data_IF_475279553422
#
_entry.id   IF_475279553422
#
_cell.length_a   1.000
_cell.length_b   1.000
_cell.length_c   1.000
_cell.angle_alpha   90.00
_cell.angle_beta   90.00
_cell.angle_gamma   90.00
#
_symmetry.space_group_name_H-M   'P 1'
#
loop_
_entity.id
_entity.type
_entity.pdbx_description
1 polymer ?
#
# COMPACT_ATOMS: atom_id res chain seq x y z
N UNK A 1 27.80 37.49 -8.48
CA UNK A 1 27.40 38.09 -6.98
C UNK A 1 26.96 36.13 -5.83
N UNK A 2 27.76 35.46 -5.12
CA UNK A 2 27.45 34.03 -4.40
C UNK A 2 26.42 34.11 -4.10
N UNK A 3 25.47 33.02 -3.87
CA UNK A 3 24.54 32.70 -3.28
C UNK A 3 24.74 32.45 -1.28
N UNK A 4 24.75 32.93 -0.74
CA UNK A 4 24.58 32.61 0.69
C UNK A 4 23.69 31.13 1.07
N UNK A 5 24.61 29.88 0.98
CA UNK A 5 23.44 28.90 1.00
C UNK A 5 23.99 28.04 2.32
N UNK A 6 23.85 28.80 3.57
CA UNK A 6 24.19 27.89 4.81
C UNK A 6 23.01 28.91 6.92
N UNK A 7 21.95 28.64 6.32
CA UNK A 7 20.96 28.35 7.20
C UNK A 7 20.12 27.48 7.45
N UNK A 8 20.46 26.57 7.18
CA UNK A 8 19.78 25.21 7.84
C UNK A 8 20.74 24.64 8.78
N UNK A 9 20.71 24.91 9.75
CA UNK A 9 21.68 24.38 11.02
C UNK A 9 21.30 23.41 11.56
N UNK A 10 21.66 22.26 11.20
CA UNK A 10 21.34 21.21 11.96
C UNK A 10 20.56 20.69 13.18
N UNK A 11 19.13 20.55 13.35
CA UNK A 11 18.90 20.40 14.70
C UNK A 11 18.75 19.40 15.49
N UNK A 12 19.58 18.44 14.99
CA UNK A 12 19.96 17.33 15.93
C UNK A 12 21.60 17.38 16.44
N UNK A 13 21.89 18.45 16.73
CA UNK A 13 23.59 18.94 17.06
C UNK A 13 23.46 20.25 17.61
N UNK A 14 21.84 20.81 18.70
CA UNK A 14 21.73 22.16 18.99
C UNK A 14 22.49 21.42 20.64
N UNK A 15 23.33 23.02 20.73
CA UNK A 15 24.41 22.57 21.75
C UNK A 15 23.51 23.03 22.90
N UNK A 16 23.20 22.37 24.22
CA UNK A 16 22.38 22.32 25.23
C UNK A 16 22.65 23.30 26.21
N UNK A 17 23.96 23.08 26.10
CA UNK A 17 24.62 24.28 27.39
C UNK A 17 25.64 25.24 26.58
N UNK A 18 25.65 26.54 26.74
CA UNK A 18 26.54 27.72 26.40
C UNK A 18 27.91 27.38 27.29
N UNK A 19 29.15 27.67 27.11
CA UNK A 19 29.91 28.12 27.69
C UNK A 19 30.70 29.00 27.08
N UNK A 20 30.57 29.82 28.11
CA UNK A 20 31.32 31.46 27.86
C UNK A 20 32.31 31.47 28.39
N UNK A 21 33.39 30.57 28.74
CA UNK A 21 35.08 30.64 29.23
C UNK A 21 35.54 30.11 28.28
N UNK A 22 36.63 30.96 27.90
CA UNK A 22 37.83 30.40 26.56
C UNK A 22 38.70 29.12 27.48
N UNK A 23 39.00 29.34 28.57
CA UNK A 23 39.79 28.46 28.75
C UNK A 23 39.38 27.39 29.84
N UNK A 24 39.95 26.15 30.17
CA UNK A 24 39.85 25.83 31.50
C UNK A 24 40.60 25.91 32.74
N UNK A 25 40.43 26.01 34.00
CA UNK A 25 41.05 26.04 34.90
C UNK A 25 41.13 24.44 35.56
N UNK A 26 42.28 24.18 35.90
CA UNK A 26 42.43 22.54 36.20
C UNK A 26 43.39 23.04 37.40
N UNK A 27 43.06 21.96 38.37
CA UNK A 27 43.99 22.33 39.81
C UNK A 27 44.28 20.42 39.58
N UNK A 28 45.46 20.61 39.92
CA UNK A 28 46.36 18.65 40.06
C UNK A 28 45.87 18.12 38.64
N UNK A 29 45.27 18.68 36.90
CA UNK A 29 45.02 18.40 35.74
C UNK A 29 43.65 17.93 35.91
N UNK A 30 42.65 18.35 37.15
CA UNK A 30 41.24 17.65 37.20
C UNK A 30 40.95 19.56 37.26
N UNK A 31 39.56 19.27 36.21
CA UNK A 31 38.72 20.32 36.18
C UNK A 31 37.98 20.93 37.40
N UNK A 32 38.17 22.09 37.79
CA UNK A 32 37.62 22.84 38.97
C UNK A 32 36.49 22.78 38.95
N UNK A 33 35.62 23.36 37.41
CA UNK A 33 33.86 23.23 37.64
C UNK A 33 33.61 22.25 36.48
N UNK A 34 31.86 22.04 36.25
CA UNK A 34 31.11 22.07 35.40
C UNK A 34 31.08 22.14 33.94
N UNK A 35 31.78 23.60 33.82
CA UNK A 35 32.03 24.13 32.33
C UNK A 35 33.50 23.85 32.39
N UNK A 36 34.73 23.95 33.02
CA UNK A 36 35.92 23.66 32.67
C UNK A 36 36.11 22.29 32.16
N UNK A 37 34.79 20.87 32.50
CA UNK A 37 34.82 19.82 32.29
C UNK A 37 34.58 19.86 30.89
N UNK A 38 33.65 20.61 30.14
CA UNK A 38 32.82 20.30 29.22
C UNK A 38 33.73 21.29 28.18
N UNK A 39 34.21 21.93 28.60
CA UNK A 39 35.27 22.81 27.39
C UNK A 39 36.21 21.87 27.41
N UNK A 40 37.14 21.00 27.93
CA UNK A 40 37.87 19.96 27.86
C UNK A 40 37.34 19.12 26.79
N UNK A 41 36.34 18.73 27.46
CA UNK A 41 36.10 17.43 26.62
C UNK A 41 35.48 17.66 25.28
N UNK A 42 35.26 18.89 25.31
CA UNK A 42 34.97 19.73 23.49
C UNK A 42 36.09 20.12 22.89
N UNK A 43 36.99 20.07 23.36
CA UNK A 43 38.56 20.31 22.93
C UNK A 43 39.01 19.15 22.78
N UNK A 44 38.86 17.76 23.20
CA UNK A 44 39.38 16.76 23.20
C UNK A 44 38.65 15.66 22.13
N UNK A 45 37.25 16.06 22.09
CA UNK A 45 36.13 15.62 20.59
C UNK A 45 36.93 16.01 19.57
N UNK A 46 37.18 17.03 19.73
CA UNK A 46 37.62 18.01 18.45
C UNK A 46 39.31 17.22 18.04
N UNK A 47 39.70 16.53 18.68
CA UNK A 47 41.10 15.77 18.34
C UNK A 47 40.36 14.38 18.11
N UNK A 48 39.41 14.06 18.40
CA UNK A 48 38.82 12.54 18.02
C UNK A 48 38.21 12.79 16.32
N UNK A 49 38.54 11.52 15.48
CA UNK A 49 37.89 11.65 14.74
C UNK A 49 36.43 11.25 14.54
N UNK A 50 35.38 12.24 13.69
CA UNK A 50 34.58 12.49 13.72
C UNK A 50 33.30 10.96 13.52
N UNK A 51 34.11 9.67 12.95
CA UNK A 51 33.68 8.82 12.27
C UNK A 51 34.55 7.67 11.99
N UNK A 52 34.59 6.42 13.16
CA UNK A 52 35.90 5.82 12.76
C UNK A 52 35.05 4.17 12.37
N UNK A 53 35.26 3.28 11.50
CA UNK A 53 34.72 2.23 10.62
C UNK A 53 35.77 1.12 11.71
N UNK A 54 35.03 0.64 12.85
CA UNK A 54 35.70 -0.65 12.63
C UNK A 54 36.07 -1.43 11.93
N UNK A 55 36.89 -2.59 12.00
CA UNK A 55 37.22 -3.68 10.71
C UNK A 55 36.00 -4.61 10.92
N UNK A 56 35.87 -5.60 10.24
CA UNK A 56 34.36 -6.50 10.17
C UNK A 56 35.59 -7.58 11.19
N UNK A 57 34.28 -8.36 12.12
CA UNK A 57 35.09 -9.36 12.94
C UNK A 57 35.38 -10.51 11.89
N UNK A 58 36.20 -11.19 11.80
CA UNK A 58 36.95 -12.63 11.42
C UNK A 58 35.96 -13.59 10.82
N UNK A 59 34.76 -13.59 11.59
CA UNK A 59 33.62 -14.65 11.34
C UNK A 59 32.28 -13.44 11.53
N UNK A 60 31.62 -13.44 10.24
CA UNK A 60 30.62 -12.96 9.98
C UNK A 60 29.24 -14.03 10.37
N UNK A 61 28.23 -13.68 11.20
CA UNK A 61 27.35 -14.70 11.33
C UNK A 61 26.39 -14.04 9.94
N UNK A 62 25.75 -14.90 9.32
CA UNK A 62 24.61 -14.69 8.93
C UNK A 62 23.55 -14.72 9.69
N UNK A 63 22.46 -14.26 10.05
CA UNK A 63 21.97 -14.38 10.50
C UNK A 63 20.47 -14.12 9.48
N UNK A 64 19.44 -15.08 8.85
CA UNK A 64 18.07 -15.36 8.63
C UNK A 64 17.31 -14.28 9.28
N UNK A 65 16.35 -13.15 8.45
CA UNK A 65 15.79 -12.55 9.20
C UNK A 65 14.56 -13.01 9.59
N UNK A 66 13.91 -13.40 10.80
CA UNK A 66 12.91 -14.28 11.45
C UNK A 66 11.32 -13.89 10.46
N UNK A 67 10.83 -15.20 10.09
CA UNK A 67 9.68 -15.17 9.07
C UNK A 67 9.18 -13.62 8.75
N UNK A 68 8.57 -13.44 9.95
CA UNK A 68 7.91 -12.14 9.99
C UNK A 68 8.44 -11.09 9.41
N UNK A 69 9.72 -11.11 9.27
CA UNK A 69 10.39 -9.84 8.79
C UNK A 69 10.86 -10.07 7.48
N UNK A 70 10.45 -11.68 7.25
CA UNK A 70 11.41 -11.93 5.67
C UNK A 70 10.50 -10.82 4.82
N UNK A 71 10.80 -10.75 3.83
CA UNK A 71 9.64 -10.15 2.34
C UNK A 71 9.33 -11.85 2.15
N UNK A 72 7.79 -11.55 1.73
CA UNK A 72 7.28 -12.73 1.32
C UNK A 72 7.64 -12.53 -0.09
N UNK A 73 8.41 -13.64 -0.97
CA UNK A 73 8.86 -13.96 -2.27
C UNK A 73 7.56 -13.56 -3.08
N UNK A 74 5.96 -14.12 -2.67
CA UNK A 74 4.95 -14.08 -2.89
C UNK A 74 4.72 -12.95 -4.18
N UNK A 75 5.51 -13.10 -4.82
CA UNK A 75 4.91 -12.37 -6.26
C UNK A 75 4.34 -14.26 -6.80
N UNK A 76 3.07 -13.94 -7.07
CA UNK A 76 2.30 -14.50 -7.46
C UNK A 76 2.91 -15.28 -9.34
N UNK A 77 3.28 -16.65 -9.02
CA UNK A 77 4.20 -17.37 -10.47
C UNK A 77 2.99 -17.32 -11.32
N UNK A 78 3.07 -15.97 -12.26
CA UNK A 78 2.04 -15.60 -13.33
C UNK A 78 2.34 -16.70 -14.29
N UNK A 79 1.34 -17.61 -15.07
CA UNK A 79 1.69 -18.35 -16.29
C UNK A 79 1.60 -17.45 -17.60
N UNK A 80 3.00 -17.71 -18.00
CA UNK A 80 3.07 -16.35 -19.29
C UNK A 80 1.96 -16.54 -20.05
N UNK A 81 1.49 -17.79 -20.46
CA UNK A 81 -0.14 -17.89 -21.48
C UNK A 81 -1.24 -17.20 -21.02
N UNK A 82 -1.56 -16.84 -19.55
CA UNK A 82 -2.79 -16.38 -19.24
C UNK A 82 -2.36 -14.61 -18.99
N UNK A 83 -1.26 -14.17 -19.47
CA UNK A 83 -1.48 -12.51 -19.07
C UNK A 83 -1.74 -11.78 -20.80
N UNK A 84 -2.90 -11.42 -20.89
CA UNK A 84 -3.35 -10.37 -21.17
C UNK A 84 -2.23 -8.94 -22.69
N UNK A 85 -2.39 -8.99 -23.53
CA UNK A 85 -1.87 -8.40 -24.44
C UNK A 85 -1.03 -7.07 -24.11
N UNK A 86 -0.12 -6.45 -24.31
CA UNK A 86 0.38 -5.07 -23.32
C UNK A 86 -0.51 -3.84 -24.14
N UNK A 87 -1.04 -3.95 -25.05
CA UNK A 87 -1.55 -2.83 -26.21
C UNK A 87 -2.37 -2.87 -25.52
N UNK A 88 -3.76 -4.06 -25.35
CA UNK A 88 -4.92 -4.20 -24.95
C UNK A 88 -4.68 -3.50 -23.52
N UNK A 89 -4.05 -3.71 -22.51
CA UNK A 89 -3.84 -3.64 -21.64
C UNK A 89 -4.13 -2.08 -21.01
N UNK A 90 -2.77 -1.18 -21.98
CA UNK A 90 -2.57 0.14 -22.37
C UNK A 90 -3.98 0.79 -22.83
N UNK A 91 -4.51 0.15 -23.48
CA UNK A 91 -6.23 0.81 -24.12
C UNK A 91 -7.42 0.39 -23.12
N UNK A 92 -7.27 -0.50 -22.40
CA UNK A 92 -8.23 -1.00 -21.28
C UNK A 92 -7.97 -0.12 -20.38
N UNK A 93 -6.76 0.32 -19.59
CA UNK A 93 -6.73 1.29 -18.53
C UNK A 93 -6.77 2.74 -19.02
N UNK A 94 -6.26 3.31 -20.51
CA UNK A 94 -6.83 4.76 -20.80
C UNK A 94 -8.38 4.81 -20.71
N UNK A 95 -9.50 4.12 -21.02
CA UNK A 95 -10.61 3.56 -20.99
C UNK A 95 -11.21 4.13 -19.63
N UNK A 96 -11.06 2.96 -18.80
CA UNK A 96 -11.15 2.98 -17.73
C UNK A 96 -10.93 3.93 -16.81
N UNK A 97 -9.86 5.09 -16.77
CA UNK A 97 -9.44 5.94 -16.50
C UNK A 97 -10.27 7.64 -16.75
N UNK A 98 -10.62 7.34 -18.25
CA UNK A 98 -11.32 8.02 -18.25
C UNK A 98 -12.86 7.84 -17.99
N UNK A 99 -13.60 6.69 -17.48
CA UNK A 99 -14.98 6.48 -16.88
C UNK A 99 -14.86 6.82 -15.52
N UNK A 100 -13.71 6.01 -14.54
CA UNK A 100 -13.05 6.84 -13.46
C UNK A 100 -13.42 8.28 -13.56
N UNK A 101 -12.72 9.05 -14.06
CA UNK A 101 -12.73 10.36 -13.82
C UNK A 101 -14.23 11.03 -14.10
N UNK A 102 -15.04 10.31 -14.97
CA UNK A 102 -16.50 11.17 -15.42
C UNK A 102 -17.73 10.13 -13.74
N UNK A 103 -17.44 9.08 -13.38
CA UNK A 103 -18.05 9.11 -12.66
C UNK A 103 -17.66 9.78 -11.20
N UNK A 104 -16.33 9.78 -10.94
CA UNK A 104 -15.60 10.15 -9.51
C UNK A 104 -16.37 11.97 -9.34
N UNK A 105 -16.27 12.73 -10.77
CA UNK A 105 -17.09 14.11 -11.01
C UNK A 105 -18.61 14.16 -10.85
N UNK A 106 -19.18 13.06 -10.72
CA UNK A 106 -20.98 13.05 -10.01
C UNK A 106 -20.82 12.50 -8.94
N UNK A 107 -20.03 12.03 -8.10
CA UNK A 107 -20.51 10.98 -7.05
C UNK A 107 -21.07 12.04 -5.87
N UNK A 108 -21.15 13.46 -5.91
CA UNK A 108 -21.78 14.22 -4.85
C UNK A 108 -23.10 14.35 -5.51
N UNK A 109 -23.25 14.19 -6.96
CA UNK A 109 -24.73 14.82 -7.10
C UNK A 109 -26.09 13.78 -6.91
N UNK A 110 -25.43 12.50 -6.93
CA UNK A 110 -26.29 11.57 -6.87
C UNK A 110 -27.12 11.41 -5.03
N UNK A 111 -28.03 11.85 -4.84
CA UNK A 111 -28.99 11.43 -3.66
C UNK A 111 -29.55 9.94 -3.62
N UNK A 112 -29.09 8.78 -2.72
CA UNK A 112 -28.97 7.88 -2.84
C UNK A 112 -30.88 8.09 -2.06
N UNK A 113 -31.56 7.26 -2.48
CA UNK A 113 -32.73 6.93 -1.39
C UNK A 113 -32.82 5.19 -0.82
N UNK A 114 -32.05 4.47 -1.49
CA UNK A 114 -31.53 3.93 -0.97
C UNK A 114 -31.16 3.20 0.34
N UNK A 115 -31.86 2.07 1.25
CA UNK A 115 -31.87 1.75 2.41
C UNK A 115 -30.45 0.63 2.51
N UNK A 116 -29.43 1.27 2.87
CA UNK A 116 -28.02 0.89 3.13
C UNK A 116 -28.21 -0.12 3.81
N UNK A 117 -27.51 -1.48 3.66
CA UNK A 117 -27.28 -2.61 4.77
C UNK A 117 -26.15 -1.83 5.72
N UNK A 118 -27.04 -2.54 7.27
CA UNK A 118 -25.54 -1.61 8.47
C UNK A 118 -24.07 -2.78 8.94
N UNK A 119 -24.64 -4.14 8.40
CA UNK A 119 -23.71 -5.25 9.20
C UNK A 119 -23.45 -5.88 7.98
N UNK A 120 -22.35 -6.16 7.94
CA UNK A 120 -21.09 -7.11 7.29
C UNK A 120 -21.86 -8.45 6.53
N UNK A 121 -22.81 -8.43 7.32
CA UNK A 121 -23.39 -9.93 7.15
C UNK A 121 -24.42 -9.99 6.07
N UNK A 122 -25.02 -8.25 6.31
CA UNK A 122 -25.99 -7.83 5.14
C UNK A 122 -25.68 -7.53 3.75
N UNK A 123 -24.26 -6.78 4.23
CA UNK A 123 -23.68 -6.32 2.43
C UNK A 123 -23.33 -7.60 2.06
N UNK A 124 -22.67 -8.57 2.45
CA UNK A 124 -22.53 -9.98 2.35
C UNK A 124 -23.93 -10.54 0.84
N UNK A 125 -24.93 -10.39 1.82
CA UNK A 125 -26.22 -10.94 1.01
C UNK A 125 -26.64 -10.23 -0.07
N UNK A 126 -26.86 -8.94 0.12
CA UNK A 126 -26.70 -7.92 -0.58
C UNK A 126 -26.13 -7.88 -1.79
N UNK A 127 -24.95 -7.76 -1.93
CA UNK A 127 -23.70 -7.95 -3.15
C UNK A 127 -23.84 -9.46 -4.03
N UNK A 128 -24.06 -10.47 -3.28
CA UNK A 128 -24.14 -11.89 -3.90
C UNK A 128 -25.76 -12.06 -4.31
N UNK A 129 -26.67 -11.40 -3.99
CA UNK A 129 -28.06 -11.34 -4.57
C UNK A 129 -28.14 -11.22 -6.11
N UNK A 130 -28.59 -11.81 -6.68
CA UNK A 130 -28.93 -12.16 -8.15
C UNK A 130 -29.75 -11.30 -8.55
N UNK A 131 -30.38 -10.23 -7.77
CA UNK A 131 -31.43 -9.36 -8.39
C UNK A 131 -31.17 -8.10 -8.31
N UNK A 132 -30.15 -7.69 -8.42
CA UNK A 132 -29.68 -6.26 -8.99
C UNK A 132 -29.67 -6.05 -10.10
N UNK A 133 -30.44 -4.49 -10.21
CA UNK A 133 -29.96 -3.75 -11.92
C UNK A 133 -28.56 -3.16 -11.49
N UNK A 134 -27.95 -3.34 -12.88
CA UNK A 134 -26.15 -2.76 -12.69
C UNK A 134 -26.52 -1.16 -12.50
N UNK A 135 -27.43 -0.42 -12.87
CA UNK A 135 -27.61 1.27 -12.89
C UNK A 135 -27.39 1.17 -11.00
N UNK A 136 -28.18 0.48 -10.06
CA UNK A 136 -28.47 0.42 -9.32
C UNK A 136 -27.12 0.43 -8.67
N UNK A 137 -25.94 -0.49 -8.93
CA UNK A 137 -25.33 -0.86 -8.36
C UNK A 137 -24.24 0.69 -8.23
N UNK A 138 -23.79 1.18 -9.10
CA UNK A 138 -23.17 2.88 -9.27
C UNK A 138 -24.11 3.89 -8.28
N UNK A 139 -25.04 3.58 -8.44
CA UNK A 139 -25.68 4.55 -7.06
C UNK A 139 -25.76 4.50 -5.75
N UNK A 140 -25.55 2.86 -5.83
CA UNK A 140 -25.49 2.87 -4.07
C UNK A 140 -23.53 2.78 -3.54
N UNK A 141 -22.61 2.77 -4.72
CA UNK A 141 -21.57 3.07 -4.16
C UNK A 141 -21.03 4.48 -4.54
N UNK A 142 -22.03 5.57 -5.21
CA UNK A 142 -21.04 6.59 -5.10
C UNK A 142 -21.64 7.33 -4.07
N UNK A 143 -22.34 7.41 -2.87
CA UNK A 143 -22.82 7.93 -1.49
C UNK A 143 -21.94 7.76 -0.73
N UNK A 144 -21.03 6.73 -0.89
CA UNK A 144 -20.37 5.88 0.19
C UNK A 144 -18.84 6.75 0.56
N UNK A 145 -18.64 7.98 1.84
CA UNK A 145 -18.38 8.49 1.91
C UNK A 145 -16.44 8.13 1.96
N UNK A 146 -16.37 6.86 2.27
CA UNK A 146 -15.15 6.22 1.71
C UNK A 146 -14.82 4.99 1.36
N UNK A 147 -14.27 4.03 0.72
CA UNK A 147 -14.57 2.51 0.77
C UNK A 147 -15.10 1.95 1.77
N UNK A 148 -15.69 1.69 1.73
CA UNK A 148 -16.24 0.84 3.05
C UNK A 148 -15.28 -0.64 3.38
N UNK A 149 -13.92 -0.28 3.70
CA UNK A 149 -12.89 -1.19 3.50
C UNK A 149 -12.61 -2.62 3.93
N UNK A 150 -13.70 -2.73 4.87
CA UNK A 150 -14.28 -4.03 5.60
C UNK A 150 -14.68 -4.82 4.64
N UNK A 151 -15.61 -4.59 3.79
CA UNK A 151 -16.00 -5.03 2.79
C UNK A 151 -15.29 -5.72 1.79
N UNK A 152 -14.29 -4.98 1.21
CA UNK A 152 -13.61 -5.47 -0.26
C UNK A 152 -12.44 -6.17 0.15
N UNK A 153 -12.34 -6.35 1.86
CA UNK A 153 -11.48 -7.42 2.56
C UNK A 153 -12.44 -8.96 2.37
N UNK A 154 -13.80 -9.12 2.48
CA UNK A 154 -14.42 -9.81 2.82
C UNK A 154 -15.01 -10.11 1.50
N UNK A 155 -15.49 -9.11 0.56
CA UNK A 155 -15.43 -10.12 -1.09
C UNK A 155 -14.48 -10.33 -1.57
N UNK A 156 -13.19 -10.18 -1.24
CA UNK A 156 -11.60 -11.46 -1.78
C UNK A 156 -12.55 -12.77 -0.66
N UNK A 157 -13.27 -13.24 -0.36
CA UNK A 157 -13.88 -14.70 0.01
C UNK A 157 -14.42 -15.36 -1.55
N UNK A 158 -13.93 -14.41 -2.66
CA UNK A 158 -13.37 -15.62 -3.76
C UNK A 158 -12.78 -17.07 -3.10
N UNK A 159 -12.34 -17.10 -2.38
CA UNK A 159 -11.75 -17.93 -1.69
C UNK A 159 -12.77 -18.39 -0.88
N UNK A 160 -13.49 -19.70 -1.35
CA UNK A 160 -14.58 -20.27 -1.24
C UNK A 160 -14.45 -20.33 1.04
N UNK A 161 -15.20 -20.02 1.71
CA UNK A 161 -15.24 -21.02 3.19
C UNK A 161 -14.48 -21.93 3.31
N UNK A 162 -13.34 -21.53 4.19
CA UNK A 162 -12.37 -22.70 4.78
C UNK A 162 -12.94 -24.09 4.80
N UNK A 163 -12.48 -25.24 3.74
CA UNK A 163 -13.14 -26.40 3.81
C UNK A 163 -13.97 -26.37 2.82
N UNK A 164 -14.22 -25.61 1.27
CA UNK A 164 -14.89 -26.28 0.13
C UNK A 164 -13.70 -25.60 -0.98
N UNK A 165 -13.18 -26.62 -1.62
CA UNK A 165 -12.31 -26.34 -2.74
C UNK A 165 -12.91 -26.02 -3.80
N UNK A 166 -14.42 -25.88 -4.20
CA UNK A 166 -15.07 -25.42 -5.34
C UNK A 166 -14.96 -23.79 -5.37
N UNK A 167 -15.16 -23.57 -7.02
CA UNK A 167 -15.14 -22.11 -7.10
C UNK A 167 -16.58 -21.75 -6.87
N UNK A 168 -17.23 -20.41 -6.89
CA UNK A 168 -18.10 -19.92 -6.81
C UNK A 168 -19.11 -20.16 -8.12
N UNK A 169 -20.43 -20.82 -8.12
CA UNK A 169 -21.35 -20.42 -8.99
C UNK A 169 -20.74 -19.46 -10.17
N UNK A 170 -21.08 -19.12 -11.38
CA UNK A 170 -20.73 -18.77 -12.37
C UNK A 170 -21.80 -17.06 -12.37
N UNK A 171 -22.70 -17.04 -11.96
CA UNK A 171 -24.36 -16.13 -11.92
C UNK A 171 -23.28 -15.32 -10.19
N UNK A 172 -23.11 -16.24 -9.38
CA UNK A 172 -21.75 -15.43 -7.84
C UNK A 172 -20.84 -14.97 -8.17
N UNK A 173 -19.68 -15.62 -9.06
CA UNK A 173 -18.80 -15.19 -9.65
C UNK A 173 -18.94 -13.31 -10.76
N UNK A 174 -19.60 -13.98 -11.46
CA UNK A 174 -20.00 -12.21 -12.10
C UNK A 174 -20.18 -11.02 -11.09
N UNK A 175 -21.33 -11.38 -10.28
CA UNK A 175 -21.41 -10.27 -9.25
C UNK A 175 -20.66 -10.02 -8.48
N UNK A 176 -19.25 -10.87 -8.26
CA UNK A 176 -18.05 -10.65 -7.52
C UNK A 176 -17.71 -9.74 -8.19
N UNK A 177 -16.80 -10.20 -9.35
CA UNK A 177 -15.75 -8.89 -10.05
C UNK A 177 -16.64 -7.75 -10.87
N UNK A 178 -17.82 -7.57 -10.96
CA UNK A 178 -18.73 -6.38 -11.26
C UNK A 178 -18.50 -5.29 -9.86
N UNK A 179 -18.66 -6.12 -8.75
CA UNK A 179 -18.59 -5.23 -7.63
C UNK A 179 -17.37 -4.71 -7.55
N UNK A 180 -16.54 -5.48 -7.66
CA UNK A 180 -14.69 -5.14 -7.51
C UNK A 180 -14.94 -4.31 -8.58
N UNK A 181 -15.22 -4.10 -9.25
CA UNK A 181 -14.87 -3.47 -10.92
C UNK A 181 -15.48 -1.85 -10.41
N UNK A 182 -16.18 -1.80 -10.02
CA UNK A 182 -17.34 -0.60 -9.52
C UNK A 182 -16.67 -0.19 -8.18
N UNK A 183 -16.17 -0.87 -7.37
CA UNK A 183 -15.45 -0.14 -6.05
C UNK A 183 -14.51 0.98 -6.50
N UNK A 184 -13.44 -0.30 -7.51
CA UNK A 184 -12.02 0.06 -7.99
C UNK A 184 -12.07 1.43 -9.00
N UNK A 185 -13.36 2.03 -9.44
CA UNK A 185 -13.90 2.75 -9.87
C UNK A 185 -14.42 4.41 -9.24
N UNK A 186 -15.12 4.05 -7.56
CA UNK A 186 -15.11 5.13 -7.43
C UNK A 186 -13.72 4.97 -5.59
N UNK A 187 -13.18 4.05 -5.79
CA UNK A 187 -12.03 4.46 -5.18
C UNK A 187 -11.04 5.64 -5.29
N UNK A 188 -10.46 6.09 -3.82
CA UNK A 188 -10.31 7.79 -3.77
C UNK A 188 -8.72 7.80 -4.86
N UNK A 189 -8.50 8.58 -5.56
CA UNK A 189 -7.23 8.79 -6.15
C UNK A 189 -6.20 8.80 -5.35
N UNK A 190 -6.35 9.26 -4.32
CA UNK A 190 -5.41 9.37 -2.93
C UNK A 190 -5.43 8.11 -1.65
N UNK A 191 -4.68 7.41 -2.34
CA UNK A 191 -4.65 5.86 -1.36
C UNK A 191 -3.64 6.04 -0.06
N UNK A 192 -4.61 5.26 0.91
CA UNK A 192 -3.78 5.26 2.39
C UNK A 192 -3.34 3.98 2.22
N UNK A 193 -1.66 3.62 3.22
CA UNK A 193 -0.85 2.62 2.95
C UNK A 193 -2.16 0.95 2.99
N UNK A 194 -3.78 1.33 4.01
CA UNK A 194 -4.49 0.06 4.01
C UNK A 194 -4.84 -0.09 2.97
N UNK A 195 -5.77 1.37 2.42
CA UNK A 195 -5.95 0.87 1.02
C UNK A 195 -5.10 -0.31 -0.06
N UNK A 196 -3.74 0.32 -0.26
CA UNK A 196 -2.69 0.01 -1.03
C UNK A 196 -2.41 -1.51 -0.20
N UNK A 197 -2.93 -2.03 0.83
CA UNK A 197 -2.67 -3.47 1.45
C UNK A 197 -3.76 -4.14 0.51
N UNK A 198 -5.17 -3.52 0.64
CA UNK A 198 -6.02 -4.25 0.80
C UNK A 198 -6.22 -4.58 -0.87
N UNK A 199 -6.14 -3.59 -2.01
CA UNK A 199 -5.73 -3.88 -3.02
C UNK A 199 -5.12 -4.82 -3.78
N UNK A 200 -3.50 -4.92 -3.30
CA UNK A 200 -2.47 -5.48 -3.00
C UNK A 200 -3.22 -7.18 -3.38
N UNK A 201 -3.72 -7.68 -1.50
CA UNK A 201 -4.78 -8.84 -1.30
C UNK A 201 -5.24 -9.34 -2.29
N UNK A 202 -6.36 -8.74 -2.95
CA UNK A 202 -7.18 -8.24 -4.05
C UNK A 202 -6.46 -9.24 -5.37
N UNK A 203 -5.44 -8.63 -5.75
CA UNK A 203 -4.72 -8.68 -6.71
C UNK A 203 -3.42 -9.84 -6.82
N UNK A 204 -3.39 -10.17 -5.58
CA UNK A 204 -2.72 -11.60 -5.45
C UNK A 204 -3.83 -12.71 -5.52
N UNK A 205 -5.03 -12.49 -4.76
CA UNK A 205 -6.32 -13.79 -4.60
C UNK A 205 -6.48 -14.26 -6.44
N UNK A 206 -6.42 -12.88 -7.11
CA UNK A 206 -6.94 -12.83 -8.60
C UNK A 206 -5.89 -13.70 -8.92
N UNK A 207 -4.88 -13.47 -8.95
CA UNK A 207 -3.23 -14.27 -9.83
C UNK A 207 -3.58 -15.70 -9.37
N UNK A 208 -3.65 -15.64 -8.05
CA UNK A 208 -3.62 -17.28 -7.72
C UNK A 208 -4.82 -18.00 -8.33
N UNK A 209 -6.12 -17.61 -8.23
CA UNK A 209 -7.19 -18.14 -9.02
C UNK A 209 -6.59 -18.23 -10.17
N UNK A 210 -6.47 -17.23 -11.12
CA UNK A 210 -6.47 -17.26 -12.56
C UNK A 210 -5.44 -18.90 -12.83
N UNK A 211 -3.96 -18.82 -12.20
CA UNK A 211 -3.17 -19.63 -12.34
C UNK A 211 -3.61 -21.01 -12.18
N UNK A 212 -4.96 -21.18 -11.44
CA UNK A 212 -5.75 -22.68 -11.52
C UNK A 212 -6.64 -22.81 -12.20
N UNK A 213 -6.98 -21.68 -13.07
CA UNK A 213 -8.08 -22.05 -14.28
C UNK A 213 -7.38 -22.61 -15.61
N UNK A 214 -8.26 -22.61 -16.85
CA UNK A 214 -7.96 -23.23 -18.34
C UNK A 214 -8.08 -21.70 -18.99
N UNK A 215 -7.45 -21.45 -19.67
CA UNK A 215 -6.84 -20.42 -20.62
C UNK A 215 -8.04 -19.55 -21.38
N UNK A 216 -9.02 -20.51 -21.65
CA UNK A 216 -10.55 -20.25 -22.83
C UNK A 216 -11.78 -19.97 -21.86
N UNK A 217 -11.56 -19.99 -20.33
CA UNK A 217 -12.60 -19.45 -19.42
C UNK A 217 -12.71 -18.11 -19.24
N UNK A 218 -13.91 -17.47 -19.28
CA UNK A 218 -14.35 -16.14 -19.71
C UNK A 218 -13.78 -15.49 -18.12
N UNK A 219 -14.13 -16.10 -16.68
CA UNK A 219 -13.21 -16.25 -16.21
C UNK A 219 -11.95 -15.54 -15.77
N UNK A 220 -10.93 -15.47 -16.63
CA UNK A 220 -9.79 -15.25 -17.06
C UNK A 220 -9.75 -14.21 -17.63
N UNK A 221 -10.63 -13.64 -17.88
CA UNK A 221 -10.59 -12.41 -19.00
C UNK A 221 -11.00 -11.76 -17.73
N UNK A 222 -12.53 -11.67 -16.92
CA UNK A 222 -13.14 -11.03 -16.07
C UNK A 222 -11.10 -11.12 -14.83
N UNK A 223 -10.85 -11.86 -14.42
CA UNK A 223 -9.19 -11.50 -13.79
C UNK A 223 -8.09 -11.11 -13.87
N UNK A 224 -8.22 -10.69 -15.43
CA UNK A 224 -7.19 -10.20 -16.06
C UNK A 224 -7.78 -8.60 -15.89
N UNK A 225 -8.43 -8.23 -16.27
CA UNK A 225 -9.14 -7.00 -15.94
C UNK A 225 -8.76 -6.20 -14.41
N UNK A 226 -9.41 -7.18 -14.05
CA UNK A 226 -8.86 -6.76 -12.14
C UNK A 226 -7.44 -6.13 -11.75
N UNK A 227 -6.62 -7.68 -12.08
CA UNK A 227 -5.15 -7.17 -12.43
C UNK A 227 -4.92 -6.07 -13.23
N UNK A 228 -5.02 -6.41 -14.57
CA UNK A 228 -5.05 -4.43 -15.31
C UNK A 228 -5.09 -3.19 -14.64
N UNK A 229 -6.11 -3.14 -13.85
CA UNK A 229 -6.70 -1.95 -13.03
C UNK A 229 -5.45 -2.17 -11.94
N UNK A 230 -5.61 -2.69 -11.02
CA UNK A 230 -4.69 -3.52 -10.12
C UNK A 230 -3.06 -2.67 -10.14
N UNK A 231 -2.21 -3.34 -10.95
CA UNK A 231 -1.05 -2.70 -11.74
C UNK A 231 -0.91 -1.52 -12.23
N UNK A 232 -2.18 -1.35 -13.15
CA UNK A 232 -0.93 -0.01 -14.08
C UNK A 232 -1.95 1.45 -13.74
N UNK A 233 -3.35 0.87 -13.12
CA UNK A 233 -3.93 2.55 -12.94
C UNK A 233 -3.81 2.50 -10.98
N UNK A 234 -3.49 1.95 -10.64
CA UNK A 234 -3.18 2.22 -8.83
C UNK A 234 -1.68 1.82 -8.80
N UNK A 235 -0.91 1.49 -9.86
CA UNK A 235 0.73 1.55 -9.73
C UNK A 235 1.64 0.57 -9.03
N UNK A 236 0.69 -0.87 -9.22
CA UNK A 236 0.87 -1.84 -8.28
C UNK A 236 1.60 -2.96 -9.33
N UNK A 237 2.61 -2.23 -10.01
CA UNK A 237 3.29 -3.11 -11.27
C UNK A 237 3.97 -4.27 -11.16
N UNK A 238 4.10 -4.78 -9.44
CA UNK A 238 4.73 -5.91 -9.33
C UNK A 238 4.01 -7.32 -9.15
N UNK A 239 2.66 -6.95 -9.36
CA UNK A 239 1.76 -7.88 -9.60
C UNK A 239 0.78 -8.42 -10.91
N UNK A 240 2.05 -8.14 -12.01
CA UNK A 240 1.15 -8.37 -13.14
C UNK A 240 1.49 -10.18 -13.11
#
# INVERSE_FOLDING_TARGET
>A
MKLNHDKEENTLSRKAFAIEKEEAELVNGIPVSGEDYLLLVRQQAEKCTQTVIAPPPAQIKQLDLPFNYQFSKDTPTTTSGLIPDPEWQKLFVSCFEAFRTKQQSTKHTVKSTLTLPITNQQWRTYCTSSNQDDTLLLETIAPLPQLNKEWLLSATSIKTEEGSSSLPSNDQWSQHVMWIYALLVYVDPVLTSMDISIIRDVGRTCIDIRNKLQPDNIQVIQLNIIITIISLSFGQLDLR
#
